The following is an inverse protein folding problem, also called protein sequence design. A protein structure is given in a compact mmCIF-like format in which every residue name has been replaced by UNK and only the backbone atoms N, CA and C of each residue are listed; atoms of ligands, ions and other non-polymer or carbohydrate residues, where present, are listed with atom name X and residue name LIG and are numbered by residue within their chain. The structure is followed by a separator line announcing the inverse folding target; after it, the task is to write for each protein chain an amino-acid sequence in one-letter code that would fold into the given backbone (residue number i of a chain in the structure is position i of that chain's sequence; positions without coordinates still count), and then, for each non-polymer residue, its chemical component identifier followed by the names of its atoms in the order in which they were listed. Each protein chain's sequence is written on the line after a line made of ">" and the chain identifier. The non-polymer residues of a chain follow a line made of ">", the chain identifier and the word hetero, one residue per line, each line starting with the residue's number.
data_IF_162946392804
#
_entry.id   IF_162946392804
#
_cell.length_a   1.000
_cell.length_b   1.000
_cell.length_c   1.000
_cell.angle_alpha   90.00
_cell.angle_beta   90.00
_cell.angle_gamma   90.00
#
_symmetry.space_group_name_H-M   'P 1'
#
loop_
_entity.id
_entity.type
_entity.pdbx_description
1 polymer ?
#
# COMPACT_ATOMS: atom_id res chain seq x y z
N UNK A 1 -31.81 -7.76 2.30
CA UNK A 1 -30.10 -8.10 2.88
C UNK A 1 -29.57 -6.47 3.68
N UNK A 2 -29.09 -6.54 4.47
CA UNK A 2 -28.50 -5.01 4.74
C UNK A 2 -27.06 -4.61 3.75
N UNK A 3 -27.32 -4.02 3.10
CA UNK A 3 -26.05 -3.66 2.48
C UNK A 3 -25.02 -3.09 3.07
N UNK A 4 -23.78 -4.12 3.00
CA UNK A 4 -22.94 -3.78 3.60
C UNK A 4 -21.77 -2.06 3.32
N UNK A 5 -22.32 -1.41 4.02
CA UNK A 5 -21.31 -0.59 3.47
C UNK A 5 -20.22 -0.62 4.07
N UNK A 6 -19.19 -0.24 3.30
CA UNK A 6 -17.82 -0.76 3.46
C UNK A 6 -17.64 0.37 4.58
N UNK A 7 -16.63 0.37 5.15
CA UNK A 7 -15.59 1.21 6.01
C UNK A 7 -14.25 2.13 5.36
N UNK A 8 -14.15 3.41 5.56
CA UNK A 8 -13.22 4.08 5.05
C UNK A 8 -11.77 3.33 5.34
N UNK A 9 -11.52 2.67 6.27
CA UNK A 9 -10.57 1.59 6.36
C UNK A 9 -10.72 -0.26 5.25
N UNK A 10 -11.82 -0.26 5.26
CA UNK A 10 -11.56 -1.59 3.94
C UNK A 10 -11.21 -1.13 2.82
N UNK A 11 -11.65 0.09 2.28
CA UNK A 11 -11.22 0.75 1.24
C UNK A 11 -10.08 1.34 0.91
N UNK A 12 -9.84 2.24 2.01
CA UNK A 12 -8.24 2.34 1.80
C UNK A 12 -6.92 1.04 2.65
N UNK A 13 -7.62 -0.28 3.24
CA UNK A 13 -6.83 -1.28 2.89
C UNK A 13 -6.51 -2.24 1.64
N UNK A 14 -7.79 -1.91 1.12
CA UNK A 14 -7.97 -2.47 -0.46
C UNK A 14 -7.13 -1.74 -1.99
N UNK A 15 -7.23 -0.16 -1.22
CA UNK A 15 -6.47 0.46 -1.98
C UNK A 15 -4.95 0.21 -2.15
N UNK A 16 -4.64 -0.02 -0.61
CA UNK A 16 -3.10 0.07 -0.38
C UNK A 16 -2.49 -1.59 -1.31
N UNK A 17 -3.37 -2.56 -0.93
CA UNK A 17 -3.55 -3.84 -1.35
C UNK A 17 -3.05 -4.08 -3.00
N UNK A 18 -3.73 -3.39 -3.72
CA UNK A 18 -3.96 -2.71 -5.35
C UNK A 18 -2.62 -2.31 -5.46
N UNK A 19 -2.32 -1.17 -5.35
CA UNK A 19 -0.79 -0.29 -5.43
C UNK A 19 0.38 -1.17 -4.98
N UNK A 20 0.25 -2.16 -4.20
CA UNK A 20 1.62 -3.30 -3.74
C UNK A 20 1.25 -4.04 -5.08
N UNK A 21 0.03 -4.87 -4.92
CA UNK A 21 0.22 -5.71 -6.40
C UNK A 21 0.49 -5.11 -7.87
N UNK A 22 0.42 -4.11 -7.91
CA UNK A 22 0.53 -3.63 -8.94
C UNK A 22 2.13 -3.00 -9.53
N UNK A 23 2.32 -2.07 -8.33
CA UNK A 23 4.06 -2.16 -7.91
C UNK A 23 4.93 -3.37 -8.03
N UNK A 24 4.05 -4.34 -7.42
CA UNK A 24 5.13 -6.10 -7.69
C UNK A 24 4.75 -6.71 -8.44
N UNK A 25 4.15 -6.18 -9.75
CA UNK A 25 3.51 -6.84 -11.13
C UNK A 25 2.74 -8.55 -10.46
N UNK A 26 2.33 -8.19 -9.39
CA UNK A 26 1.39 -10.08 -8.59
C UNK A 26 0.04 -9.63 -9.35
N UNK A 27 -0.57 -10.72 -9.79
CA UNK A 27 -2.22 -10.45 -10.70
C UNK A 27 -3.11 -10.47 -8.89
N UNK A 28 -3.65 -9.91 -8.96
CA UNK A 28 -4.92 -9.27 -7.83
C UNK A 28 -6.00 -10.21 -8.65
N UNK A 29 -6.28 -11.72 -7.53
CA UNK A 29 -7.11 -12.44 -7.61
C UNK A 29 -8.35 -12.30 -6.50
N UNK A 30 -7.91 -12.06 -5.62
CA UNK A 30 -9.00 -12.10 -4.30
C UNK A 30 -10.40 -11.11 -4.24
N UNK A 31 -10.37 -10.26 -4.83
CA UNK A 31 -11.60 -9.27 -5.50
C UNK A 31 -11.98 -9.55 -6.67
N UNK A 32 -13.02 -9.95 -7.11
CA UNK A 32 -13.69 -9.84 -8.21
C UNK A 32 -13.84 -8.85 -8.74
N UNK A 33 -13.77 -8.20 -9.84
CA UNK A 33 -14.14 -6.70 -10.40
C UNK A 33 -15.50 -6.21 -10.49
N UNK A 34 -16.39 -7.02 -10.16
CA UNK A 34 -17.38 -7.00 -9.85
C UNK A 34 -17.79 -6.45 -7.89
N UNK A 35 -17.01 -6.50 -7.55
CA UNK A 35 -17.27 -6.46 -6.22
C UNK A 35 -17.38 -4.66 -6.02
N UNK A 36 -18.44 -4.35 -5.16
CA UNK A 36 -18.80 -2.67 -5.39
C UNK A 36 -17.23 -2.23 -4.29
N UNK A 37 -16.74 -2.52 -2.97
CA UNK A 37 -15.55 -2.17 -2.58
C UNK A 37 -14.27 -1.88 -3.67
N UNK A 38 -14.12 -3.31 -4.20
CA UNK A 38 -13.44 -3.25 -5.59
C UNK A 38 -13.27 -1.97 -6.63
N UNK A 39 -14.61 -1.89 -6.92
CA UNK A 39 -15.32 -0.47 -7.65
C UNK A 39 -14.41 0.79 -7.44
N UNK A 40 -14.92 0.95 -5.78
CA UNK A 40 -14.93 1.99 -4.90
C UNK A 40 -13.21 2.45 -4.52
N UNK A 41 -12.65 1.22 -4.01
CA UNK A 41 -10.65 1.28 -3.73
C UNK A 41 -10.24 1.67 -5.34
N UNK A 42 -10.61 1.19 -6.66
CA UNK A 42 -10.19 1.79 -7.90
C UNK A 42 -10.36 2.99 -8.43
N UNK A 43 -12.00 3.25 -7.81
CA UNK A 43 -12.08 4.80 -8.04
C UNK A 43 -11.16 5.50 -7.45
N UNK A 44 -10.65 5.30 -6.14
CA UNK A 44 -9.92 6.41 -5.03
C UNK A 44 -8.29 6.02 -5.51
N UNK A 45 -8.38 5.09 -6.07
CA UNK A 45 -6.64 4.47 -6.56
C UNK A 45 -5.93 5.39 -7.50
N UNK A 46 -6.66 6.01 -8.45
CA UNK A 46 -6.10 6.77 -9.54
C UNK A 46 -5.23 8.22 -8.87
N UNK A 47 -6.05 8.35 -7.31
CA UNK A 47 -5.46 9.63 -6.72
C UNK A 47 -4.51 9.55 -5.34
N UNK A 48 -4.10 7.86 -5.01
CA UNK A 48 -3.50 7.25 -3.99
C UNK A 48 -2.14 7.35 -4.77
N UNK A 49 -1.20 8.27 -4.12
CA UNK A 49 -0.07 8.11 -4.08
C UNK A 49 0.54 6.86 -2.98
N UNK A 50 0.56 5.42 -3.41
CA UNK A 50 1.14 4.67 -2.57
C UNK A 50 2.11 5.04 -1.86
N UNK A 51 2.67 4.91 -0.26
CA UNK A 51 3.62 5.35 0.62
C UNK A 51 4.47 4.24 -0.11
N UNK A 52 5.97 4.84 -0.14
CA UNK A 52 7.37 3.80 -0.66
C UNK A 52 7.02 2.67 -0.51
N UNK A 53 6.59 1.44 -0.98
CA UNK A 53 7.01 0.18 -0.50
C UNK A 53 8.30 -0.10 0.67
N UNK A 54 9.36 0.52 0.26
CA UNK A 54 10.56 0.87 1.26
C UNK A 54 10.94 1.88 0.85
N UNK A 55 11.55 2.56 1.54
CA UNK A 55 12.33 3.74 1.12
C UNK A 55 13.66 3.90 0.22
N UNK A 56 13.45 4.04 -0.90
CA UNK A 56 14.22 4.30 -1.79
C UNK A 56 15.48 4.71 -1.91
N UNK A 57 16.28 3.81 -1.11
CA UNK A 57 18.07 4.51 -0.87
C UNK A 57 18.33 4.17 -2.92
N UNK A 58 18.91 5.50 -2.86
CA UNK A 58 19.83 6.14 -4.37
C UNK A 58 20.74 4.76 -4.24
N UNK A 59 21.50 4.89 -3.19
CA UNK A 59 22.94 3.79 -3.35
C UNK A 59 22.41 3.18 -1.67
N UNK A 60 23.10 2.03 -2.25
CA UNK A 60 24.52 1.19 -0.98
C UNK A 60 23.99 2.12 0.69
N UNK A 61 24.85 3.23 0.11
CA UNK A 61 25.76 3.74 1.19
C UNK A 61 24.16 4.70 1.69
N UNK A 62 23.50 4.94 1.16
CA UNK A 62 22.41 5.66 1.57
C UNK A 62 21.68 4.67 3.10
N UNK A 63 21.25 3.83 2.21
CA UNK A 63 20.59 2.15 2.84
C UNK A 63 21.52 2.18 4.43
N UNK A 64 22.65 2.19 4.11
CA UNK A 64 23.88 1.71 5.47
C UNK A 64 23.49 2.97 6.23
N UNK A 65 24.04 4.41 5.71
CA UNK A 65 23.54 5.44 6.98
C UNK A 65 22.30 5.53 7.62
N UNK A 66 21.55 5.16 6.86
CA UNK A 66 19.67 5.40 7.21
C UNK A 66 19.73 4.25 8.37
N UNK A 67 19.89 3.12 8.45
CA UNK A 67 19.90 1.42 9.28
C UNK A 67 21.16 2.13 9.96
N UNK A 68 22.04 3.08 10.01
CA UNK A 68 22.61 3.16 11.03
C UNK A 68 22.00 4.48 12.27
N UNK A 69 20.83 5.21 12.04
CA UNK A 69 20.63 5.76 12.38
C UNK A 69 19.20 5.60 13.07
N UNK A 70 18.62 4.66 12.75
CA UNK A 70 17.79 3.77 13.07
C UNK A 70 18.43 3.45 14.22
N UNK A 71 19.14 2.45 13.88
CA UNK A 71 19.83 1.69 15.08
C UNK A 71 20.14 2.72 16.22
N UNK A 72 20.81 3.82 16.03
CA UNK A 72 21.31 4.68 17.19
C UNK A 72 20.62 5.19 17.51
N UNK A 73 18.75 5.34 17.47
CA UNK A 73 17.71 6.16 17.86
C UNK A 73 17.19 5.08 18.56
N UNK A 74 17.15 4.00 18.40
CA UNK A 74 16.61 2.83 18.79
C UNK A 74 17.18 2.60 20.09
N UNK A 75 18.25 2.55 20.29
CA UNK A 75 19.56 2.14 21.67
C UNK A 75 19.22 3.06 22.56
N UNK A 76 19.06 4.94 22.46
CA UNK A 76 18.43 5.69 23.33
C UNK A 76 17.60 5.62 23.96
#
# INVERSE_FOLDING_TARGET
>A
MPRHSYTEDDISALMLQLGIARACKVPHTYYGDQSVLYQEARAREVNFRPPPLYPQYSTLARLHAQHNIENAQNAA
#
